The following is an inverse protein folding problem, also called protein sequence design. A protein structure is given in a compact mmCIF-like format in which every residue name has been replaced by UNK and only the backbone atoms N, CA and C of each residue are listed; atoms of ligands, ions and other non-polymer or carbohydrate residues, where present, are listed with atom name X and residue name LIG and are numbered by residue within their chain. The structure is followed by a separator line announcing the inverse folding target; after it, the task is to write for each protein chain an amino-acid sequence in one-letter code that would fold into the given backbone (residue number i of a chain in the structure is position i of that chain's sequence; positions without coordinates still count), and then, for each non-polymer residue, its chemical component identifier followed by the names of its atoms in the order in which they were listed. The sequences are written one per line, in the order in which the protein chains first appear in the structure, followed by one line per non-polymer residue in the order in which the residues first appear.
data_IF_384123446034
#
_entry.id   IF_384123446034
#
_cell.length_a   1.000
_cell.length_b   1.000
_cell.length_c   1.000
_cell.angle_alpha   90.00
_cell.angle_beta   90.00
_cell.angle_gamma   90.00
#
_symmetry.space_group_name_H-M   'P 1'
#
loop_
_entity.id
_entity.type
_entity.pdbx_description
1 polymer ?
#
# COMPACT_ATOMS: atom_id res chain seq x y z
N UNK A 1 31.92 -27.19 -2.02
CA UNK A 1 31.87 -26.04 -3.33
C UNK A 1 30.59 -25.59 -3.33
N UNK A 2 30.89 -24.39 -3.24
CA UNK A 2 29.42 -23.52 -3.33
C UNK A 2 29.55 -22.53 -4.57
N UNK A 3 28.09 -22.92 -5.34
CA UNK A 3 27.94 -22.43 -5.89
C UNK A 3 27.14 -20.84 -5.63
N UNK A 4 28.31 -19.53 -6.21
CA UNK A 4 27.74 -18.24 -5.63
C UNK A 4 27.30 -18.30 -7.26
N UNK A 5 25.32 -17.79 -7.44
CA UNK A 5 24.91 -17.30 -8.45
C UNK A 5 24.51 -15.96 -8.41
N UNK A 6 25.77 -15.12 -8.87
CA UNK A 6 25.27 -13.35 -9.29
C UNK A 6 24.94 -13.68 -10.08
N UNK A 7 23.71 -13.27 -9.60
CA UNK A 7 22.90 -12.06 -10.20
C UNK A 7 23.06 -10.55 -10.12
N UNK A 8 23.72 -9.92 -11.22
CA UNK A 8 23.94 -8.86 -11.16
C UNK A 8 22.90 -7.99 -12.32
N UNK A 9 21.60 -8.05 -11.85
CA UNK A 9 20.61 -7.14 -13.08
C UNK A 9 20.96 -5.68 -12.64
N UNK A 10 22.06 -5.10 -12.96
CA UNK A 10 21.94 -3.42 -13.54
C UNK A 10 20.51 -3.13 -13.87
N UNK A 11 19.80 -2.35 -13.44
CA UNK A 11 18.95 -1.41 -13.21
C UNK A 11 19.49 0.14 -14.20
N UNK A 12 19.61 0.24 -15.33
CA UNK A 12 19.83 1.23 -15.99
C UNK A 12 19.01 2.18 -15.48
N UNK A 13 19.12 3.17 -14.35
CA UNK A 13 18.31 4.27 -14.63
C UNK A 13 19.09 5.32 -15.27
N UNK A 14 18.78 5.59 -16.87
CA UNK A 14 19.63 6.58 -17.62
C UNK A 14 19.47 8.03 -16.99
N UNK A 15 20.50 8.91 -16.66
CA UNK A 15 20.55 10.26 -16.17
C UNK A 15 19.98 11.02 -17.38
N UNK A 16 18.13 11.43 -17.01
CA UNK A 16 17.93 12.67 -17.75
C UNK A 16 17.95 13.64 -16.72
N UNK A 17 19.37 14.15 -16.38
CA UNK A 17 19.87 15.35 -15.40
C UNK A 17 19.50 16.18 -16.40
N UNK A 18 18.34 16.59 -17.20
CA UNK A 18 18.88 18.18 -17.72
C UNK A 18 18.40 18.96 -16.34
N UNK A 19 20.12 20.18 -16.52
CA UNK A 19 19.91 21.00 -15.62
C UNK A 19 19.22 21.95 -16.25
N UNK A 20 17.71 21.58 -14.84
CA UNK A 20 17.05 22.69 -15.00
C UNK A 20 17.13 23.58 -13.97
N UNK A 21 17.31 24.95 -13.29
CA UNK A 21 17.48 25.64 -12.23
C UNK A 21 16.40 25.49 -11.49
N UNK A 22 17.16 24.84 -10.10
CA UNK A 22 15.74 24.92 -8.87
C UNK A 22 15.92 26.37 -8.78
N UNK A 23 14.73 26.75 -9.39
CA UNK A 23 13.22 27.58 -8.78
C UNK A 23 12.64 26.72 -8.27
N UNK A 24 11.90 26.41 -7.06
CA UNK A 24 11.18 25.78 -6.13
C UNK A 24 10.18 26.79 -6.69
N UNK A 25 9.07 26.63 -7.74
CA UNK A 25 7.82 27.69 -7.92
C UNK A 25 7.05 27.21 -6.84
N UNK A 26 6.83 27.95 -6.03
CA UNK A 26 6.04 27.47 -4.59
C UNK A 26 4.53 27.90 -5.09
N UNK A 27 4.47 26.66 -6.20
CA UNK A 27 2.97 25.79 -6.88
C UNK A 27 2.91 24.59 -6.01
N UNK A 28 1.19 24.49 -6.14
CA UNK A 28 0.98 23.10 -5.64
C UNK A 28 0.61 22.22 -6.73
N UNK A 29 0.68 21.04 -6.69
CA UNK A 29 1.25 19.94 -7.54
C UNK A 29 -0.49 20.04 -8.03
N UNK A 30 -0.57 20.19 -10.05
CA UNK A 30 -1.76 20.19 -10.46
C UNK A 30 -2.25 18.95 -10.91
N UNK A 31 -3.18 18.57 -10.46
CA UNK A 31 -4.03 17.20 -10.41
C UNK A 31 -5.61 17.68 -10.84
N UNK A 32 -5.81 16.98 -11.76
CA UNK A 32 -7.04 17.05 -12.34
C UNK A 32 -7.78 15.71 -12.63
N UNK A 33 -8.90 15.37 -12.96
CA UNK A 33 -9.74 14.44 -13.10
C UNK A 33 -8.72 13.67 -14.48
N UNK A 34 -8.34 12.30 -14.30
CA UNK A 34 -7.81 11.52 -15.67
C UNK A 34 -6.36 11.54 -15.37
N UNK A 35 -5.70 12.44 -14.36
CA UNK A 35 -4.68 12.21 -13.81
C UNK A 35 -4.23 10.71 -13.47
N UNK A 36 -3.53 9.92 -13.54
CA UNK A 36 -2.65 8.80 -13.20
C UNK A 36 -1.49 8.75 -12.09
N UNK A 37 -1.82 7.96 -11.31
CA UNK A 37 -0.79 7.66 -10.55
C UNK A 37 -0.13 6.24 -10.40
N UNK A 38 0.95 6.39 -10.51
CA UNK A 38 1.60 4.50 -10.44
C UNK A 38 2.19 4.82 -8.69
N UNK A 39 2.31 4.00 -7.95
CA UNK A 39 3.14 3.94 -7.18
C UNK A 39 3.81 2.91 -6.53
N UNK A 40 4.48 2.81 -5.72
CA UNK A 40 5.39 1.73 -5.19
C UNK A 40 5.56 2.27 -3.52
N UNK A 41 5.05 1.13 -2.94
CA UNK A 41 5.06 0.81 -1.08
C UNK A 41 5.99 -0.04 -0.36
N UNK A 42 6.23 0.10 0.35
CA UNK A 42 6.85 -1.00 0.68
C UNK A 42 7.14 -0.73 2.77
N UNK A 43 6.39 -1.65 3.74
CA UNK A 43 6.23 -1.33 5.13
C UNK A 43 6.45 -2.70 5.44
N UNK A 44 5.75 -3.02 7.07
CA UNK A 44 6.27 -3.92 7.95
C UNK A 44 5.06 -4.63 8.75
N UNK A 45 4.43 -5.86 8.19
CA UNK A 45 3.24 -6.35 8.97
C UNK A 45 3.53 -6.44 10.53
N UNK A 46 2.25 -6.12 11.16
CA UNK A 46 2.83 -6.31 12.68
C UNK A 46 1.39 -7.00 13.26
N UNK A 47 1.36 -8.17 14.22
CA UNK A 47 0.30 -8.54 13.83
C UNK A 47 -0.40 -7.81 15.40
N UNK A 48 -1.49 -7.87 15.60
CA UNK A 48 -2.25 -7.34 16.59
C UNK A 48 -3.22 -8.75 17.06
N UNK A 49 -3.50 -8.59 18.42
CA UNK A 49 -4.25 -9.81 19.38
C UNK A 49 -5.72 -9.01 19.66
N UNK A 50 -6.17 -8.87 18.59
CA UNK A 50 -7.99 -8.42 18.93
C UNK A 50 -8.69 -9.39 19.58
N UNK A 51 -8.36 -10.71 19.92
CA UNK A 51 -9.07 -11.88 21.01
C UNK A 51 -7.71 -12.55 21.89
N UNK A 52 -8.81 -13.65 22.49
CA UNK A 52 -7.81 -14.22 23.04
C UNK A 52 -7.20 -15.28 22.40
N UNK A 53 -7.86 -16.04 21.15
CA UNK A 53 -8.09 -17.08 20.60
C UNK A 53 -6.89 -16.73 18.95
N UNK A 54 -6.38 -15.09 19.32
CA UNK A 54 -5.43 -14.96 18.37
C UNK A 54 -3.73 -15.11 18.67
N UNK A 55 -3.43 -16.39 18.69
CA UNK A 55 -2.18 -16.88 19.01
C UNK A 55 -1.29 -16.74 18.04
N UNK A 56 -0.92 -16.72 16.91
CA UNK A 56 0.36 -16.56 15.88
C UNK A 56 0.40 -14.85 15.87
N UNK A 57 1.80 -14.74 15.43
CA UNK A 57 2.38 -13.66 15.80
C UNK A 57 3.09 -13.20 14.11
N UNK A 58 2.24 -13.73 13.17
CA UNK A 58 2.34 -13.61 11.52
C UNK A 58 2.93 -12.26 11.68
N UNK A 59 4.08 -11.83 11.35
CA UNK A 59 4.71 -10.73 10.86
C UNK A 59 5.83 -10.46 9.37
N UNK A 60 6.31 -9.37 9.26
CA UNK A 60 7.09 -9.35 8.01
C UNK A 60 6.64 -8.58 6.98
N UNK A 61 7.95 -8.22 5.95
CA UNK A 61 7.60 -6.99 5.00
C UNK A 61 6.36 -7.47 3.98
N UNK A 62 6.15 -5.99 3.36
CA UNK A 62 5.28 -5.62 2.60
C UNK A 62 5.29 -5.41 1.57
N UNK A 63 4.89 -5.70 0.27
CA UNK A 63 5.36 -4.50 -1.10
C UNK A 63 3.95 -4.53 -1.52
N UNK A 64 4.06 -3.42 -2.02
CA UNK A 64 2.49 -3.45 -2.40
C UNK A 64 2.73 -1.86 -3.69
N UNK A 65 3.34 -2.33 -5.15
CA UNK A 65 2.40 -1.85 -6.39
C UNK A 65 1.24 -1.13 -6.67
N UNK A 66 0.75 0.02 -6.95
CA UNK A 66 -0.25 0.43 -6.93
C UNK A 66 -0.30 1.04 -8.43
N UNK A 67 -1.87 1.23 -8.94
CA UNK A 67 -2.24 2.21 -10.14
C UNK A 67 -3.30 2.65 -9.85
N UNK A 68 -3.67 4.22 -9.71
CA UNK A 68 -5.07 4.67 -9.26
C UNK A 68 -5.23 5.84 -10.51
N UNK A 69 -6.10 6.33 -10.50
CA UNK A 69 -6.75 7.39 -11.43
C UNK A 69 -7.51 8.70 -10.55
N UNK A 70 -7.25 9.55 -10.86
CA UNK A 70 -8.53 10.85 -9.70
C UNK A 70 -9.62 10.95 -10.95
N UNK A 71 -10.90 10.40 -10.06
CA UNK A 71 -11.95 10.54 -10.55
C UNK A 71 -12.59 11.46 -10.86
N UNK A 72 -11.91 12.49 -9.78
CA UNK A 72 -12.81 13.81 -9.44
C UNK A 72 -12.19 15.10 -9.35
N UNK A 73 -12.93 16.24 -9.67
CA UNK A 73 -12.28 17.82 -9.68
C UNK A 73 -12.78 17.62 -7.81
N UNK A 74 -11.72 18.84 -7.49
CA UNK A 74 -11.99 18.82 -5.88
C UNK A 74 -13.37 19.06 -5.65
N UNK A 75 -13.47 18.51 -4.40
CA UNK A 75 -14.63 18.41 -3.69
C UNK A 75 -14.72 18.75 -2.70
N UNK A 76 -15.71 19.57 -1.98
CA UNK A 76 -15.88 19.91 0.00
C UNK A 76 -15.29 21.23 -0.31
N UNK A 77 -15.29 22.17 1.01
CA UNK A 77 -14.84 23.38 1.51
C UNK A 77 -13.81 22.99 2.24
N UNK A 78 -12.81 24.32 2.69
CA UNK A 78 -11.71 24.35 3.74
C UNK A 78 -10.93 23.46 3.98
N UNK A 79 -11.06 22.65 5.03
CA UNK A 79 -9.72 21.56 5.21
C UNK A 79 -10.35 20.27 5.25
N UNK A 80 -11.85 20.06 4.52
CA UNK A 80 -11.80 18.70 4.00
C UNK A 80 -12.11 18.70 2.07
N UNK A 81 -11.59 19.82 1.64
CA UNK A 81 -11.53 19.80 0.27
C UNK A 81 -10.54 18.85 -0.14
N UNK A 82 -10.82 18.28 -1.16
CA UNK A 82 -10.49 16.96 -1.55
C UNK A 82 -10.93 16.07 -2.92
N UNK A 83 -9.68 14.88 -3.43
CA UNK A 83 -10.62 14.43 -4.40
C UNK A 83 -10.58 12.81 -4.32
N UNK A 84 -10.68 12.35 -5.02
CA UNK A 84 -11.18 10.67 -4.95
C UNK A 84 -10.72 10.52 -6.30
N UNK A 85 -9.69 9.36 -6.13
CA UNK A 85 -9.17 8.37 -6.78
C UNK A 85 -9.30 6.97 -6.09
N UNK A 86 -9.42 6.46 -7.82
CA UNK A 86 -9.94 4.81 -7.76
C UNK A 86 -8.78 3.84 -8.57
N UNK A 87 -8.84 2.82 -8.30
CA UNK A 87 -7.50 1.91 -9.14
C UNK A 87 -7.56 0.70 -8.03
N UNK A 88 -6.22 0.16 -8.23
CA UNK A 88 -6.10 -1.00 -7.42
C UNK A 88 -4.76 -0.86 -7.12
N UNK A 89 -4.65 -1.73 -6.12
CA UNK A 89 -3.15 -2.29 -5.83
C UNK A 89 -2.72 -3.74 -5.72
N UNK A 90 -1.70 -4.24 -6.01
CA UNK A 90 -1.14 -5.93 -5.29
C UNK A 90 -0.54 -5.58 -4.04
N UNK A 91 -0.48 -6.87 -3.53
CA UNK A 91 -0.22 -7.26 -2.40
C UNK A 91 0.93 -8.13 -1.99
N UNK A 92 1.99 -8.17 -1.72
CA UNK A 92 2.95 -9.12 -1.46
C UNK A 92 3.09 -9.21 0.08
N UNK A 93 3.22 -10.20 0.91
CA UNK A 93 3.48 -10.35 2.40
C UNK A 93 4.23 -11.48 2.40
N UNK A 94 6.21 -11.33 2.45
CA UNK A 94 6.77 -12.01 3.24
C UNK A 94 6.52 -12.39 4.69
N UNK A 95 5.61 -12.98 5.49
CA UNK A 95 5.78 -13.69 6.53
C UNK A 95 7.43 -14.25 7.16
N UNK A 96 7.79 -13.89 8.02
CA UNK A 96 9.04 -13.87 8.71
C UNK A 96 8.64 -14.95 10.02
N UNK A 97 7.48 -14.79 10.30
CA UNK A 97 7.62 -15.14 11.59
C UNK A 97 6.12 -15.88 12.30
N UNK A 98 5.84 -16.90 12.48
CA UNK A 98 6.98 -18.01 13.44
C UNK A 98 7.79 -18.59 12.13
N UNK A 99 7.40 -18.81 10.99
CA UNK A 99 7.87 -19.40 10.05
C UNK A 99 7.86 -18.72 8.75
N UNK A 100 8.90 -18.80 7.54
CA UNK A 100 8.92 -18.55 6.47
C UNK A 100 7.81 -18.63 6.02
N UNK A 101 6.72 -17.75 4.91
CA UNK A 101 5.93 -18.15 4.13
C UNK A 101 5.37 -16.64 3.54
N UNK A 102 4.54 -16.62 2.66
CA UNK A 102 3.85 -15.46 1.59
C UNK A 102 3.04 -15.71 2.08
N UNK A 103 2.04 -14.61 1.29
CA UNK A 103 1.14 -13.71 0.20
C UNK A 103 0.84 -13.19 -0.51
N UNK A 104 -0.30 -13.07 -1.44
CA UNK A 104 -0.01 -12.04 -2.37
C UNK A 104 -1.50 -11.96 -2.56
N UNK A 105 -2.50 -10.35 -2.70
CA UNK A 105 -3.51 -10.34 -3.33
C UNK A 105 -3.35 -9.20 -4.61
N UNK A 106 -4.75 -9.20 -4.99
CA UNK A 106 -5.24 -8.05 -5.78
C UNK A 106 -6.31 -7.31 -5.09
N UNK A 107 -6.18 -5.85 -4.87
CA UNK A 107 -7.46 -5.23 -4.19
C UNK A 107 -7.77 -3.63 -4.74
N UNK A 108 -9.11 -3.96 -5.41
CA UNK A 108 -9.46 -2.47 -6.02
C UNK A 108 -9.39 -1.88 -4.51
N UNK A 109 -8.81 -0.45 -5.12
CA UNK A 109 -8.67 0.80 -3.94
C UNK A 109 -9.19 2.32 -4.31
N UNK A 110 -9.61 2.50 -3.13
CA UNK A 110 -10.24 3.97 -3.08
C UNK A 110 -9.13 4.68 -2.17
N UNK A 111 -9.08 6.26 -2.29
CA UNK A 111 -8.41 6.86 -1.90
C UNK A 111 -9.19 8.66 -2.04
N UNK A 112 -9.12 9.15 -0.88
CA UNK A 112 -9.36 10.60 -0.71
C UNK A 112 -8.31 11.28 -0.27
N UNK A 113 -7.84 12.24 -1.68
CA UNK A 113 -6.53 13.03 -0.75
C UNK A 113 -7.01 14.21 -0.52
N UNK A 114 -6.74 15.16 0.49
CA UNK A 114 -7.06 16.34 0.87
C UNK A 114 -5.93 17.44 0.10
N UNK A 115 -6.71 18.32 -0.82
CA UNK A 115 -5.96 19.54 -1.11
C UNK A 115 -5.65 20.59 -0.57
N UNK A 116 -6.47 20.74 0.84
CA UNK A 116 -6.29 22.34 1.15
C UNK A 116 -4.81 22.38 1.45
N UNK A 117 -3.89 22.06 1.38
CA UNK A 117 -2.49 22.56 1.69
C UNK A 117 -1.63 22.02 0.36
N UNK A 118 -0.34 22.90 0.15
CA UNK A 118 -0.06 22.51 -1.19
C UNK A 118 0.27 21.62 -1.50
N UNK A 119 2.18 21.36 -1.22
CA UNK A 119 2.77 20.28 -1.48
C UNK A 119 2.82 18.97 -0.60
N UNK A 120 1.88 19.28 0.74
CA UNK A 120 1.06 18.39 1.67
C UNK A 120 -0.04 17.82 1.49
N UNK A 121 -0.30 16.77 0.97
CA UNK A 121 -1.71 15.96 1.17
C UNK A 121 -1.93 14.84 1.96
N UNK A 122 -2.34 15.29 3.18
CA UNK A 122 -3.00 14.06 3.56
C UNK A 122 -4.14 13.17 2.79
N UNK A 123 -4.00 12.43 3.11
CA UNK A 123 -5.32 11.09 2.64
C UNK A 123 -5.78 9.82 3.36
N UNK A 124 -7.18 9.10 3.32
CA UNK A 124 -7.39 8.29 3.75
C UNK A 124 -7.42 7.35 2.51
N UNK A 125 -7.43 6.06 2.72
CA UNK A 125 -7.53 5.05 1.76
C UNK A 125 -8.18 4.05 2.18
N UNK A 126 -9.15 3.58 1.18
CA UNK A 126 -9.58 1.68 1.72
C UNK A 126 -9.36 0.57 0.42
N UNK A 127 -8.96 -0.50 0.78
CA UNK A 127 -8.97 -1.52 -0.66
C UNK A 127 -9.57 -2.81 0.30
N UNK A 128 -10.00 -3.92 -0.74
CA UNK A 128 -10.29 -4.78 -0.44
C UNK A 128 -10.31 -6.19 -1.65
N UNK A 129 -9.73 -7.39 -1.17
CA UNK A 129 -10.06 -7.94 -2.48
C UNK A 129 -9.21 -9.46 -1.99
N UNK A 130 -9.35 -10.17 -3.05
CA UNK A 130 -8.38 -11.81 -3.13
C UNK A 130 -7.30 -11.41 -2.75
N UNK A 131 -7.02 -12.61 -1.84
CA UNK A 131 -5.86 -12.89 -1.59
C UNK A 131 -5.26 -14.75 -1.38
N UNK A 132 -4.55 -14.23 -1.09
CA UNK A 132 -3.60 -16.29 -1.26
C UNK A 132 -2.42 -16.58 -0.58
N UNK A 133 -2.66 -17.50 0.16
CA UNK A 133 -1.71 -17.61 1.40
C UNK A 133 -1.09 -19.37 1.50
N UNK A 134 -0.05 -19.27 1.68
CA UNK A 134 0.47 -20.65 2.25
C UNK A 134 -0.01 -20.75 3.95
N UNK A 135 -0.59 -19.95 4.65
CA UNK A 135 -0.57 -20.03 6.02
C UNK A 135 -1.80 -20.92 6.23
N UNK A 136 -2.54 -21.55 5.11
CA UNK A 136 -3.74 -22.40 5.65
C UNK A 136 -3.53 -23.93 6.27
N UNK A 137 -3.31 -24.46 7.38
CA UNK A 137 -3.43 -25.11 8.10
C UNK A 137 -1.83 -25.28 8.76
N UNK A 138 -1.62 -24.42 8.81
CA UNK A 138 0.16 -23.95 9.43
C UNK A 138 -0.58 -23.34 10.70
N UNK A 139 -1.61 -22.76 10.53
CA UNK A 139 -1.76 -21.25 12.12
C UNK A 139 -3.30 -21.94 11.87
N UNK A 140 -3.58 -21.64 13.50
CA UNK A 140 -5.17 -22.06 14.15
C UNK A 140 -5.96 -20.75 13.07
N UNK A 141 -5.46 -19.51 12.62
CA UNK A 141 -6.29 -18.26 12.57
C UNK A 141 -7.20 -18.68 11.09
N UNK A 142 -6.41 -19.38 10.32
CA UNK A 142 -5.93 -19.79 8.90
C UNK A 142 -6.75 -21.29 8.32
N UNK A 143 -7.35 -21.37 7.70
CA UNK A 143 -8.24 -22.67 6.85
C UNK A 143 -7.96 -22.83 5.63
N UNK A 144 -7.72 -21.70 4.90
CA UNK A 144 -8.41 -21.70 3.81
C UNK A 144 -6.99 -21.01 2.91
N UNK A 145 -6.51 -21.47 1.96
CA UNK A 145 -5.73 -20.77 1.10
C UNK A 145 -5.71 -19.59 0.38
N UNK A 146 -7.03 -19.60 -0.23
CA UNK A 146 -7.69 -18.46 -0.57
C UNK A 146 -8.79 -17.73 0.67
N UNK A 147 -8.41 -16.43 0.54
CA UNK A 147 -8.70 -15.63 1.64
C UNK A 147 -9.29 -14.02 0.62
N UNK A 148 -9.61 -12.96 1.70
CA UNK A 148 -9.44 -11.73 1.51
C UNK A 148 -9.25 -10.72 2.48
N UNK A 149 -8.14 -9.93 1.94
CA UNK A 149 -7.71 -8.83 2.38
C UNK A 149 -8.51 -8.02 2.39
N UNK A 150 -8.53 -7.13 3.63
CA UNK A 150 -9.26 -6.04 3.70
C UNK A 150 -8.22 -4.59 4.38
N UNK A 151 -8.26 -3.43 3.67
CA UNK A 151 -7.42 -2.55 4.19
C UNK A 151 -8.15 -1.10 4.38
N UNK A 152 -7.91 -0.75 5.72
CA UNK A 152 -8.61 1.05 6.06
C UNK A 152 -7.17 1.57 6.64
N UNK A 153 -6.87 2.74 5.57
CA UNK A 153 -5.57 3.15 6.30
C UNK A 153 -5.56 5.13 5.82
N UNK A 154 -4.49 5.46 6.10
CA UNK A 154 -4.55 7.19 6.09
C UNK A 154 -2.77 7.48 5.91
N UNK A 155 -2.43 8.19 5.11
CA UNK A 155 -0.96 8.66 5.43
C UNK A 155 -1.08 10.08 4.58
N UNK A 156 -0.10 10.42 4.30
CA UNK A 156 0.57 11.49 3.68
C UNK A 156 1.31 11.55 2.60
N UNK A 157 1.07 12.39 1.53
CA UNK A 157 2.30 12.26 0.07
C UNK A 157 2.63 14.04 0.36
N UNK A 158 3.84 13.89 0.20
CA UNK A 158 4.54 15.14 0.28
C UNK A 158 5.53 14.86 -1.19
N UNK A 159 4.73 16.14 -1.99
CA UNK A 159 5.70 16.61 -3.23
C UNK A 159 6.83 16.88 -3.32
N UNK A 160 7.56 16.13 -4.01
CA UNK A 160 8.84 16.36 -4.62
C UNK A 160 9.11 17.32 -5.33
N UNK A 161 8.24 17.15 -6.45
CA UNK A 161 8.05 18.05 -7.77
C UNK A 161 6.89 17.67 -7.92
N UNK A 162 6.43 18.32 -9.65
CA UNK A 162 4.78 18.20 -9.65
C UNK A 162 4.59 17.20 -9.90
N UNK A 163 5.02 15.79 -10.16
CA UNK A 163 5.01 14.34 -10.51
C UNK A 163 5.44 13.41 -9.40
N UNK A 164 5.92 13.81 -8.74
CA UNK A 164 6.68 12.91 -7.79
C UNK A 164 6.24 13.25 -6.56
N UNK A 165 5.85 12.12 -5.46
CA UNK A 165 5.51 12.21 -4.15
C UNK A 165 6.39 11.42 -3.36
N UNK A 166 6.84 11.15 -2.20
CA UNK A 166 7.11 10.77 -1.16
C UNK A 166 5.76 10.47 -0.20
N UNK A 167 5.32 9.14 0.08
CA UNK A 167 4.36 8.78 0.50
C UNK A 167 4.21 8.07 2.01
N UNK A 168 4.34 8.49 2.93
CA UNK A 168 4.63 7.97 4.39
C UNK A 168 2.48 7.31 5.38
N UNK A 169 2.70 6.38 5.45
CA UNK A 169 1.26 6.42 6.56
C UNK A 169 1.35 4.91 7.10
N UNK A 170 -0.03 4.48 7.50
CA UNK A 170 -0.36 3.76 8.47
C UNK A 170 -1.45 3.26 7.74
N UNK A 171 -1.59 1.54 7.83
CA UNK A 171 -2.96 0.75 7.44
C UNK A 171 -2.84 -0.25 8.69
N UNK A 172 -4.69 -0.73 8.65
CA UNK A 172 -5.17 -1.61 9.40
C UNK A 172 -5.50 -2.39 8.34
N UNK A 173 -5.35 -3.84 8.39
CA UNK A 173 -4.94 -4.73 7.77
C UNK A 173 -6.33 -6.43 7.94
N UNK A 174 -7.14 -6.23 7.78
CA UNK A 174 -7.47 -7.62 8.17
C UNK A 174 -7.38 -8.73 6.61
N UNK A 175 -7.47 -10.02 7.37
CA UNK A 175 -7.07 -11.16 6.22
C UNK A 175 -7.80 -12.18 6.91
N UNK A 176 -8.89 -12.51 6.05
CA UNK A 176 -9.90 -14.08 6.61
C UNK A 176 -10.70 -14.36 5.37
N UNK A 177 -11.13 -16.01 5.44
CA UNK A 177 -11.35 -16.59 4.11
C UNK A 177 -12.85 -15.84 3.93
N UNK A 178 -13.46 -15.12 4.86
CA UNK A 178 -15.41 -14.39 4.57
C UNK A 178 -16.16 -16.25 5.68
N UNK A 179 -15.37 -16.78 6.39
CA UNK A 179 -16.58 -17.61 6.60
C UNK A 179 -16.54 -18.75 5.96
N UNK A 180 -16.08 -18.91 5.00
CA UNK A 180 -16.40 -20.11 3.71
C UNK A 180 -15.79 -21.22 4.67
N UNK A 181 -14.84 -21.45 5.13
CA UNK A 181 -14.17 -22.60 6.00
C UNK A 181 -13.51 -21.98 7.74
N UNK A 182 -14.02 -22.73 8.27
CA UNK A 182 -13.78 -23.11 9.67
C UNK A 182 -12.19 -23.82 10.18
N UNK A 183 -11.59 -23.70 11.38
CA UNK A 183 -11.31 -22.22 11.61
C UNK A 183 -11.53 -20.83 10.63
N UNK A 184 -11.90 -19.60 11.39
CA UNK A 184 -11.39 -18.47 10.69
C UNK A 184 -11.95 -17.19 11.72
N UNK A 185 -10.31 -17.59 12.23
CA UNK A 185 -10.44 -16.45 13.25
C UNK A 185 -10.10 -14.93 12.52
N UNK A 186 -9.47 -15.10 11.11
CA UNK A 186 -8.61 -13.90 11.08
C UNK A 186 -7.54 -13.24 11.21
N UNK A 187 -6.58 -13.22 10.61
CA UNK A 187 -5.24 -11.87 10.95
C UNK A 187 -5.28 -10.58 11.04
N UNK A 188 -5.28 -9.80 12.22
CA UNK A 188 -5.72 -8.41 11.93
C UNK A 188 -3.93 -7.99 12.13
N UNK A 189 -3.43 -6.71 11.36
CA UNK A 189 -2.07 -6.04 11.47
C UNK A 189 -2.26 -4.77 11.35
N UNK A 190 -1.32 -3.89 12.08
CA UNK A 190 -1.18 -2.47 11.61
C UNK A 190 0.28 -2.85 10.48
N UNK A 191 0.10 -1.64 9.52
CA UNK A 191 1.16 -1.98 8.08
C UNK A 191 1.55 -0.58 8.24
N UNK A 192 3.01 -0.16 9.24
CA UNK A 192 3.34 1.38 8.79
C UNK A 192 4.05 1.59 7.55
N UNK A 193 3.69 2.11 6.37
CA UNK A 193 4.56 2.28 5.50
C UNK A 193 5.32 3.16 4.67
N UNK A 194 5.91 3.50 3.57
CA UNK A 194 6.58 4.39 3.13
C UNK A 194 6.84 4.39 1.59
N UNK A 195 6.96 4.89 0.60
CA UNK A 195 6.92 4.40 -0.81
C UNK A 195 7.12 5.84 -1.23
N UNK A 196 7.08 5.58 -2.75
CA UNK A 196 6.72 6.72 -3.96
C UNK A 196 5.42 6.32 -4.68
N UNK A 197 5.20 7.49 -5.60
CA UNK A 197 4.02 7.80 -5.77
C UNK A 197 5.24 9.03 -7.74
N UNK A 198 4.59 8.60 -8.67
CA UNK A 198 5.03 9.28 -9.86
C UNK A 198 3.06 9.24 -10.32
N UNK A 199 3.11 10.85 -10.79
CA UNK A 199 1.89 11.26 -11.47
C UNK A 199 1.56 11.73 -12.82
N UNK A 200 1.47 11.23 -13.77
CA UNK A 200 1.17 11.98 -15.12
C UNK A 200 -0.29 11.88 -16.28
#
# INVERSE_FOLDING_TARGET
MPFLVRILTALAFGSLMTNTGVYAADRSPTITVGTQEVGLAAGYMLPHRLTKDHTTKQQGPAFMPSWMMTVTDPVGDRWYRGQVSLGAEMVYIQFQEPFLTHGVGFTPKIKYSFVALDRIRPYAEFAGGPFWTDLAGKIPEESSRFNFVLTAGFGVSYFLTDQTALNVGYRFNHISNGGTRYPNLGLNASLPFGGFSFFF
#
